data_IF_773681935594
#
_entry.id   IF_773681935594
#
_cell.length_a   1.000
_cell.length_b   1.000
_cell.length_c   1.000
_cell.angle_alpha   90.00
_cell.angle_beta   90.00
_cell.angle_gamma   90.00
#
_symmetry.space_group_name_H-M   'P 1'
#
loop_
_entity.id
_entity.type
_entity.pdbx_description
1 polymer ?
#
# COMPACT_ATOMS: atom_id res chain seq x y z
N UNK A 1 25.03 -77.26 -39.80
CA UNK A 1 24.06 -78.77 -40.07
C UNK A 1 23.28 -78.40 -38.67
N UNK A 2 21.93 -78.20 -38.38
CA UNK A 2 20.30 -78.18 -39.06
C UNK A 2 19.51 -77.21 -39.22
N UNK A 3 19.29 -76.61 -40.27
CA UNK A 3 17.88 -75.78 -40.79
C UNK A 3 16.65 -76.36 -40.00
N UNK A 4 16.06 -75.04 -39.15
CA UNK A 4 14.51 -75.07 -40.05
C UNK A 4 14.18 -73.49 -39.75
N UNK A 5 12.96 -72.67 -40.55
CA UNK A 5 12.53 -71.47 -40.65
C UNK A 5 11.23 -71.31 -40.39
N UNK A 6 10.25 -70.40 -40.30
CA UNK A 6 8.75 -70.38 -40.34
C UNK A 6 8.73 -69.43 -39.24
N UNK A 7 7.74 -68.33 -38.75
CA UNK A 7 7.03 -67.57 -39.79
C UNK A 7 6.45 -66.49 -39.20
N UNK A 8 6.11 -65.12 -39.58
CA UNK A 8 5.29 -63.95 -39.63
C UNK A 8 4.63 -63.87 -38.17
N UNK A 9 3.97 -62.79 -38.32
CA UNK A 9 4.12 -61.43 -38.34
C UNK A 9 3.70 -60.04 -37.68
N UNK A 10 4.09 -58.78 -37.58
CA UNK A 10 3.03 -57.32 -37.28
C UNK A 10 2.92 -57.45 -35.60
N UNK A 11 3.32 -56.86 -34.93
CA UNK A 11 2.48 -55.10 -34.87
C UNK A 11 3.76 -53.99 -34.47
N UNK A 12 3.66 -52.90 -34.61
CA UNK A 12 4.34 -51.89 -34.01
C UNK A 12 3.37 -50.96 -32.91
N UNK A 13 4.57 -50.85 -31.87
CA UNK A 13 4.20 -50.00 -31.09
C UNK A 13 5.13 -49.09 -30.54
N UNK A 14 5.11 -48.25 -31.04
CA UNK A 14 5.98 -46.66 -31.04
C UNK A 14 5.70 -45.80 -29.30
N UNK A 15 6.13 -46.00 -28.04
CA UNK A 15 5.76 -45.49 -27.22
C UNK A 15 6.90 -44.66 -26.64
N UNK A 16 7.43 -43.50 -27.57
CA UNK A 16 8.24 -42.24 -26.52
C UNK A 16 6.97 -42.19 -25.69
N UNK A 17 7.58 -41.56 -24.20
CA UNK A 17 7.50 -40.50 -23.69
C UNK A 17 8.68 -40.32 -22.58
N UNK A 18 9.85 -39.59 -22.68
CA UNK A 18 10.57 -39.37 -21.40
C UNK A 18 10.17 -38.42 -20.73
N UNK A 19 9.68 -38.38 -19.36
CA UNK A 19 9.82 -37.13 -18.71
C UNK A 19 8.15 -36.79 -18.06
N UNK A 20 7.84 -36.70 -17.01
CA UNK A 20 7.20 -36.08 -16.22
C UNK A 20 7.09 -35.91 -14.71
N UNK A 21 8.14 -35.26 -14.67
CA UNK A 21 8.64 -34.93 -13.15
C UNK A 21 7.55 -33.40 -12.54
N UNK A 22 6.11 -33.85 -12.72
CA UNK A 22 5.29 -32.57 -12.10
C UNK A 22 4.29 -33.31 -11.33
N UNK A 23 4.72 -32.71 -10.34
CA UNK A 23 3.94 -32.65 -9.20
C UNK A 23 4.44 -31.24 -8.54
N UNK A 24 4.14 -30.74 -8.59
CA UNK A 24 5.01 -28.91 -8.20
C UNK A 24 2.83 -28.89 -7.59
N UNK A 25 3.04 -29.44 -6.32
CA UNK A 25 1.76 -28.90 -5.23
C UNK A 25 2.04 -27.29 -5.28
N UNK A 26 1.05 -26.51 -5.63
CA UNK A 26 1.04 -25.24 -5.94
C UNK A 26 -0.11 -24.35 -4.71
N UNK A 27 0.01 -22.95 -4.50
CA UNK A 27 -0.68 -22.33 -3.82
C UNK A 27 -2.61 -22.20 -4.71
N UNK A 28 -3.31 -22.54 -4.18
CA UNK A 28 -5.02 -22.85 -5.11
C UNK A 28 -4.50 -21.80 -6.19
N UNK A 29 -4.60 -22.49 -7.38
CA UNK A 29 -4.48 -21.48 -8.85
C UNK A 29 -3.45 -20.49 -8.52
N UNK A 30 -2.48 -20.41 -7.68
CA UNK A 30 -1.24 -19.64 -7.55
C UNK A 30 0.35 -19.92 -8.63
N UNK A 31 1.44 -19.30 -8.69
CA UNK A 31 2.62 -19.95 -9.08
C UNK A 31 3.64 -18.81 -7.89
N UNK A 32 4.71 -20.13 -7.85
CA UNK A 32 5.81 -19.64 -7.29
C UNK A 32 5.90 -18.41 -8.10
N UNK A 33 6.47 -17.18 -7.47
CA UNK A 33 7.08 -15.97 -7.38
C UNK A 33 8.57 -15.85 -8.00
N UNK A 34 8.70 -15.12 -9.37
CA UNK A 34 9.81 -15.32 -9.43
C UNK A 34 11.06 -14.58 -8.97
N UNK A 35 12.33 -14.95 -9.13
CA UNK A 35 13.39 -14.15 -8.22
C UNK A 35 13.22 -12.73 -8.59
N UNK A 36 13.42 -11.52 -7.74
CA UNK A 36 13.41 -10.26 -8.08
C UNK A 36 11.69 -9.21 -8.70
N UNK A 37 10.80 -10.24 -8.52
CA UNK A 37 9.36 -9.85 -8.56
C UNK A 37 8.93 -8.80 -7.65
N UNK A 38 9.25 -8.94 -6.29
CA UNK A 38 8.26 -8.57 -4.95
C UNK A 38 9.28 -8.43 -4.52
N UNK A 39 10.41 -7.73 -4.37
CA UNK A 39 10.98 -7.48 -3.51
C UNK A 39 10.92 -6.64 -2.30
N UNK A 40 9.57 -6.13 -2.49
CA UNK A 40 9.19 -5.26 -1.49
C UNK A 40 8.12 -5.76 -0.22
N UNK A 41 8.40 -7.54 -0.85
CA UNK A 41 7.27 -8.29 0.23
C UNK A 41 7.91 -8.25 1.35
N UNK A 42 6.94 -8.25 2.41
CA UNK A 42 7.32 -8.71 3.66
C UNK A 42 6.84 -9.33 4.48
N UNK A 43 7.21 -10.08 5.59
CA UNK A 43 6.82 -10.29 6.19
C UNK A 43 7.06 -9.93 8.14
N UNK A 44 5.93 -10.29 8.68
CA UNK A 44 6.50 -9.61 10.65
C UNK A 44 7.08 -11.55 11.27
N UNK A 45 7.65 -10.85 11.56
CA UNK A 45 8.29 -11.86 12.69
C UNK A 45 8.21 -11.24 13.98
N UNK A 46 7.57 -12.84 15.29
CA UNK A 46 7.42 -12.67 16.66
C UNK A 46 8.93 -12.13 17.54
N UNK A 47 8.61 -12.28 18.23
CA UNK A 47 9.85 -12.14 19.63
C UNK A 47 10.59 -13.40 19.62
N UNK A 48 9.98 -14.35 19.15
CA UNK A 48 11.07 -15.76 19.10
C UNK A 48 11.70 -15.93 17.45
N UNK A 49 11.32 -15.46 16.95
CA UNK A 49 11.63 -15.05 15.61
C UNK A 49 11.21 -16.00 13.99
N UNK A 50 9.77 -16.44 14.78
CA UNK A 50 9.02 -17.05 14.33
C UNK A 50 7.80 -16.13 12.71
N UNK A 51 7.62 -16.52 11.84
CA UNK A 51 6.83 -16.23 11.54
C UNK A 51 5.05 -15.95 11.62
N UNK A 52 4.37 -14.50 11.63
CA UNK A 52 3.50 -13.77 12.76
C UNK A 52 2.12 -14.76 11.69
N UNK A 53 2.44 -15.28 10.18
CA UNK A 53 1.37 -15.30 9.80
C UNK A 53 0.59 -14.46 8.66
N UNK A 54 0.95 -13.50 9.18
CA UNK A 54 1.04 -12.06 7.55
C UNK A 54 1.82 -12.14 7.00
N UNK A 55 1.39 -11.39 6.01
CA UNK A 55 2.18 -10.25 5.21
C UNK A 55 2.24 -8.91 5.20
N UNK A 56 2.99 -8.21 4.46
CA UNK A 56 3.53 -6.99 4.72
C UNK A 56 3.62 -6.31 3.20
N UNK A 57 3.60 -5.35 3.24
CA UNK A 57 4.82 -4.23 1.73
C UNK A 57 5.50 -3.16 2.73
N UNK A 58 6.94 -3.13 2.06
CA UNK A 58 7.77 -1.44 2.40
C UNK A 58 7.26 -0.92 0.96
N UNK A 59 6.73 -0.05 1.68
CA UNK A 59 6.10 1.15 0.61
C UNK A 59 7.14 2.65 1.00
N UNK A 60 8.11 2.68 1.68
CA UNK A 60 8.94 3.80 1.64
C UNK A 60 10.53 2.82 2.44
N UNK A 61 11.70 3.73 2.54
CA UNK A 61 12.74 3.04 2.76
C UNK A 61 12.70 2.65 4.54
N UNK A 62 11.46 3.31 5.08
CA UNK A 62 11.33 3.30 6.57
C UNK A 62 10.01 3.04 7.40
N UNK A 63 8.98 2.54 6.42
CA UNK A 63 7.80 2.03 6.58
C UNK A 63 7.19 0.66 6.00
N UNK A 64 6.81 0.16 6.73
CA UNK A 64 5.81 -1.05 5.98
C UNK A 64 4.85 -0.83 6.44
N UNK A 65 3.64 -1.50 5.33
CA UNK A 65 2.22 -1.60 5.45
C UNK A 65 1.50 -2.89 5.62
N UNK A 66 0.36 -3.15 6.60
CA UNK A 66 0.01 -4.29 6.54
C UNK A 66 -0.97 -3.91 7.14
N UNK A 67 -2.03 -5.05 7.57
CA UNK A 67 -2.96 -4.96 8.22
C UNK A 67 -2.84 -4.73 9.63
N UNK A 68 -4.61 -4.43 10.42
CA UNK A 68 -4.44 -3.84 11.85
C UNK A 68 -5.13 -5.22 12.79
N UNK A 69 -5.49 -5.95 11.81
CA UNK A 69 -6.04 -7.19 12.35
C UNK A 69 -5.16 -8.20 12.99
N UNK A 70 -3.79 -8.32 11.96
CA UNK A 70 -2.67 -8.95 11.96
C UNK A 70 -2.34 -9.23 13.99
N UNK A 71 -2.49 -7.92 14.67
CA UNK A 71 -1.97 -7.59 15.79
C UNK A 71 -3.43 -7.86 16.98
N UNK A 72 -4.00 -8.45 16.53
CA UNK A 72 -5.38 -8.30 17.43
C UNK A 72 -5.88 -10.06 17.59
N UNK A 73 -6.12 -10.40 19.03
CA UNK A 73 -7.15 -11.92 18.96
C UNK A 73 -8.38 -11.66 18.59
N UNK A 74 -8.95 -12.85 18.43
CA UNK A 74 -10.33 -13.04 17.95
C UNK A 74 -11.43 -12.78 19.04
N UNK A 75 -10.89 -11.74 20.08
CA UNK A 75 -11.49 -11.44 20.90
C UNK A 75 -11.31 -9.80 20.93
N UNK A 76 -11.08 -9.00 19.50
CA UNK A 76 -10.68 -7.71 19.61
C UNK A 76 -8.97 -7.31 20.56
N UNK A 77 -9.01 -7.89 21.35
CA UNK A 77 -7.60 -7.72 22.35
C UNK A 77 -5.94 -7.45 21.47
N UNK A 78 -5.78 -6.64 21.94
CA UNK A 78 -4.57 -6.50 21.10
C UNK A 78 -3.55 -7.43 21.69
N UNK A 79 -2.95 -8.60 20.86
CA UNK A 79 -2.10 -9.45 21.20
C UNK A 79 -0.99 -10.15 20.99
N UNK A 80 -0.38 -9.02 20.21
CA UNK A 80 1.17 -9.34 19.72
C UNK A 80 2.34 -8.21 19.18
N UNK A 81 3.13 -8.34 19.68
CA UNK A 81 3.96 -7.14 19.54
C UNK A 81 5.32 -8.04 18.58
N UNK A 82 5.85 -6.90 17.62
CA UNK A 82 6.41 -7.57 16.47
C UNK A 82 8.16 -7.29 16.46
N UNK A 83 8.84 -8.01 16.49
CA UNK A 83 9.87 -7.88 16.80
C UNK A 83 10.91 -7.10 15.62
N UNK A 84 10.44 -8.08 14.45
CA UNK A 84 11.52 -7.26 12.97
C UNK A 84 10.62 -7.80 12.00
N UNK A 85 10.06 -7.57 10.38
CA UNK A 85 10.23 -7.42 9.43
C UNK A 85 11.08 -8.18 8.31
N UNK A 86 11.06 -9.51 8.12
CA UNK A 86 11.94 -10.15 6.97
C UNK A 86 11.34 -9.19 5.38
N UNK A 87 12.05 -8.23 4.84
CA UNK A 87 12.06 -7.50 3.87
C UNK A 87 12.97 -8.10 2.33
N UNK A 88 11.65 -8.49 1.52
CA UNK A 88 12.42 -9.76 0.28
C UNK A 88 12.36 -10.68 0.70
N UNK A 89 11.20 -11.27 1.59
CA UNK A 89 10.99 -12.73 1.58
C UNK A 89 10.57 -13.25 0.83
N UNK A 90 11.35 -14.45 -0.22
CA UNK A 90 10.95 -15.21 -1.21
C UNK A 90 10.42 -16.69 -1.34
N UNK A 91 11.69 -17.07 -0.04
CA UNK A 91 11.52 -18.47 0.32
C UNK A 91 12.58 -18.14 1.45
N UNK A 92 12.28 -17.87 2.40
CA UNK A 92 13.35 -17.36 3.58
C UNK A 92 13.85 -18.74 4.42
N UNK A 93 12.83 -19.67 4.53
CA UNK A 93 13.77 -20.76 5.14
C UNK A 93 14.53 -21.91 4.23
N UNK A 94 15.08 -21.16 3.12
CA UNK A 94 16.03 -21.93 1.80
C UNK A 94 17.08 -20.58 2.14
N UNK A 95 18.67 -21.76 2.26
CA UNK A 95 19.82 -21.33 1.72
C UNK A 95 19.56 -20.30 1.01
N UNK A 96 19.82 -18.89 1.66
CA UNK A 96 19.74 -18.02 0.81
C UNK A 96 18.37 -17.18 0.10
N UNK A 97 17.39 -17.60 0.69
CA UNK A 97 16.66 -16.60 -0.12
C UNK A 97 16.18 -16.88 -1.21
N UNK A 98 16.36 -18.38 -2.20
CA UNK A 98 16.17 -18.55 -3.45
C UNK A 98 16.52 -17.80 -4.63
N UNK A 99 17.99 -16.83 -3.85
CA UNK A 99 18.57 -16.44 -4.60
C UNK A 99 18.53 -14.56 -4.40
N UNK A 100 17.10 -14.32 -3.84
CA UNK A 100 16.84 -12.71 -3.43
C UNK A 100 17.39 -11.88 -2.15
N UNK A 101 17.84 -10.97 -2.61
CA UNK A 101 18.12 -10.36 -1.44
C UNK A 101 17.27 -10.00 -0.05
N UNK A 102 17.33 -10.62 1.01
CA UNK A 102 16.21 -10.26 2.52
C UNK A 102 16.95 -9.21 3.38
N UNK A 103 16.76 -8.69 4.12
CA UNK A 103 17.01 -7.80 4.91
C UNK A 103 15.58 -8.31 6.02
N UNK A 104 16.38 -8.56 7.26
CA UNK A 104 15.89 -8.63 8.80
C UNK A 104 16.11 -7.45 9.77
N UNK A 105 14.85 -6.61 9.37
CA UNK A 105 14.90 -5.26 10.35
C UNK A 105 13.86 -4.75 11.22
N UNK A 106 14.59 -4.89 12.42
CA UNK A 106 13.55 -4.28 13.63
C UNK A 106 12.57 -3.37 13.02
N UNK A 107 11.11 -3.65 14.41
CA UNK A 107 10.36 -2.41 14.26
C UNK A 107 10.51 -1.35 15.54
N UNK A 108 10.60 -0.19 15.02
CA UNK A 108 10.23 0.73 16.14
C UNK A 108 9.68 1.61 16.98
N UNK A 109 8.01 1.47 15.96
CA UNK A 109 6.94 1.88 16.39
C UNK A 109 5.77 1.61 15.42
N UNK A 110 5.00 0.81 16.10
CA UNK A 110 3.37 0.23 15.28
C UNK A 110 2.24 1.39 15.43
N UNK A 111 1.78 1.63 14.15
CA UNK A 111 0.86 3.10 14.33
C UNK A 111 -0.22 1.99 13.43
N UNK A 112 -1.29 1.84 14.00
CA UNK A 112 -3.05 1.30 13.34
C UNK A 112 -3.56 2.51 13.26
N UNK A 113 -4.45 2.20 12.18
CA UNK A 113 -5.41 3.22 12.08
C UNK A 113 -6.44 3.98 13.26
N UNK A 114 -6.20 4.86 13.16
CA UNK A 114 -7.18 5.06 14.64
C UNK A 114 -9.08 5.07 14.92
N UNK A 115 -8.98 4.78 13.52
CA UNK A 115 -10.47 4.45 13.24
C UNK A 115 -10.83 2.68 12.72
N UNK A 116 -9.56 2.16 12.85
CA UNK A 116 -9.69 0.75 12.81
C UNK A 116 -10.82 0.11 13.43
N UNK A 117 -11.64 -0.68 13.04
CA UNK A 117 -12.86 -1.72 13.83
C UNK A 117 -12.73 -3.08 13.36
N UNK A 118 -12.62 -3.47 14.70
CA UNK A 118 -12.04 -5.14 14.75
C UNK A 118 -13.58 -5.66 14.50
N UNK A 119 -14.92 -5.28 14.80
CA UNK A 119 -16.05 -5.91 14.59
C UNK A 119 -16.20 -5.89 13.03
N UNK A 120 -15.98 -5.00 12.33
CA UNK A 120 -16.28 -5.03 10.68
C UNK A 120 -15.03 -5.20 10.24
N UNK A 121 -13.54 -5.31 10.15
CA UNK A 121 -12.80 -5.01 9.60
C UNK A 121 -12.40 -3.55 8.97
N UNK A 122 -13.16 -3.04 9.48
CA UNK A 122 -13.47 -1.11 8.59
C UNK A 122 -12.05 -0.69 8.82
N UNK A 123 -11.40 0.11 7.93
CA UNK A 123 -10.10 0.47 8.19
C UNK A 123 -9.14 -0.11 8.53
N UNK A 124 -9.32 -1.30 8.16
CA UNK A 124 -8.16 -2.63 8.62
C UNK A 124 -6.07 -2.50 8.05
N UNK A 125 -5.88 -1.10 8.67
CA UNK A 125 -4.27 -0.52 8.19
C UNK A 125 -3.73 -1.03 9.64
N UNK A 126 -2.46 -0.95 9.39
CA UNK A 126 -1.45 -0.55 10.25
C UNK A 126 -0.04 -0.24 9.33
N UNK A 127 1.01 0.99 10.32
CA UNK A 127 2.15 1.34 9.07
C UNK A 127 2.97 0.86 10.47
N UNK A 128 4.15 -0.24 10.16
CA UNK A 128 5.49 -0.40 11.28
C UNK A 128 6.53 0.91 10.64
N UNK A 129 6.88 1.52 11.73
CA UNK A 129 8.29 1.89 11.45
C UNK A 129 9.50 1.07 11.65
N UNK A 130 10.07 1.25 10.91
CA UNK A 130 11.88 0.58 10.74
C UNK A 130 12.37 1.23 11.97
N UNK A 131 13.53 0.40 12.51
CA UNK A 131 14.26 0.65 13.23
C UNK A 131 15.75 1.39 12.78
N UNK A 132 15.87 1.15 11.21
CA UNK A 132 16.50 1.79 10.31
C UNK A 132 16.06 1.28 9.18
N UNK A 133 16.89 2.34 8.17
CA UNK A 133 16.29 2.22 6.30
C UNK A 133 16.74 0.71 5.55
N UNK A 134 15.46 0.26 5.30
CA UNK A 134 15.74 -0.94 3.91
C UNK A 134 16.93 -0.41 2.44
N UNK A 135 17.37 -1.17 2.46
CA UNK A 135 18.28 -0.70 0.58
C UNK A 135 17.25 -1.19 -0.19
N UNK A 136 16.19 -2.19 0.18
CA UNK A 136 15.33 -2.74 -1.08
C UNK A 136 14.26 -1.43 -1.47
N UNK A 137 14.08 -1.21 -2.85
CA UNK A 137 13.40 -0.70 -3.71
C UNK A 137 12.31 -0.85 -3.01
N UNK A 138 11.64 0.49 -2.12
CA UNK A 138 9.98 -0.01 -2.08
C UNK A 138 8.78 0.27 -3.21
N UNK A 139 7.40 -0.30 -3.02
CA UNK A 139 6.87 -0.43 -3.87
C UNK A 139 5.88 0.64 -3.93
N UNK A 140 5.54 1.53 -5.07
CA UNK A 140 4.37 2.44 -4.67
C UNK A 140 3.04 1.97 -4.54
N UNK A 141 2.34 3.18 -3.98
CA UNK A 141 1.13 3.03 -3.53
C UNK A 141 0.12 3.39 -4.40
N UNK A 142 -1.32 3.46 -4.67
CA UNK A 142 -2.22 4.21 -5.47
C UNK A 142 -2.46 5.16 -4.45
N UNK A 143 -2.23 6.33 -5.40
CA UNK A 143 -2.74 7.77 -4.85
C UNK A 143 -3.68 8.36 -5.48
N UNK A 144 -4.69 7.61 -5.28
CA UNK A 144 -6.04 7.71 -6.14
C UNK A 144 -6.23 7.96 -7.26
N UNK A 145 -5.32 7.63 -8.39
CA UNK A 145 -5.31 7.81 -9.86
C UNK A 145 -6.22 6.11 -10.28
N UNK A 146 -5.86 5.44 -9.40
CA UNK A 146 -5.94 4.17 -10.03
C UNK A 146 -7.46 3.14 -10.17
N UNK A 147 -7.50 2.91 -8.72
CA UNK A 147 -8.62 1.93 -7.85
C UNK A 147 -10.06 2.41 -8.02
N UNK A 148 -9.64 3.75 -7.94
CA UNK A 148 -11.42 4.92 -8.01
C UNK A 148 -12.09 4.60 -9.43
N UNK A 149 -11.22 4.37 -10.39
CA UNK A 149 -11.45 4.16 -11.73
C UNK A 149 -11.53 2.81 -12.62
N UNK A 150 -11.21 1.87 -11.73
CA UNK A 150 -11.42 0.60 -12.16
C UNK A 150 -12.97 0.16 -12.20
N UNK A 151 -12.58 -1.18 -13.61
CA UNK A 151 -14.38 -1.57 -14.01
C UNK A 151 -14.22 -2.58 -13.56
N UNK A 152 -15.06 -3.64 -12.77
CA UNK A 152 -15.51 -4.90 -13.28
C UNK A 152 -14.39 -5.73 -13.96
N UNK A 153 -13.36 -6.84 -13.46
CA UNK A 153 -12.86 -7.61 -14.14
C UNK A 153 -11.37 -7.36 -14.67
N UNK A 154 -11.11 -6.00 -14.24
CA UNK A 154 -9.81 -5.16 -13.84
C UNK A 154 -8.63 -6.59 -13.46
N UNK A 155 -7.51 -6.60 -13.82
CA UNK A 155 -7.01 -7.85 -13.50
C UNK A 155 -6.31 -7.14 -12.50
N UNK A 156 -5.75 -8.25 -10.96
CA UNK A 156 -4.99 -7.65 -9.80
C UNK A 156 -4.85 -8.83 -9.03
N UNK A 157 -3.47 -8.70 -8.60
CA UNK A 157 -2.69 -10.13 -7.95
C UNK A 157 -2.56 -9.91 -6.72
N UNK A 158 -3.39 -11.11 -6.09
CA UNK A 158 -2.46 -11.05 -4.18
C UNK A 158 -1.42 -12.12 -4.33
N UNK A 159 -0.41 -12.04 -3.34
CA UNK A 159 1.02 -12.15 -2.99
C UNK A 159 1.05 -12.53 -1.48
N UNK A 160 1.02 -13.71 -1.73
CA UNK A 160 1.70 -14.04 0.03
C UNK A 160 2.77 -15.89 -0.31
N UNK A 161 2.58 -16.03 1.32
CA UNK A 161 2.35 -17.26 1.64
C UNK A 161 1.36 -18.15 1.47
N UNK A 162 0.45 -17.79 1.81
CA UNK A 162 -1.07 -18.58 2.16
C UNK A 162 -1.29 -19.81 1.58
N UNK A 163 -2.08 -20.99 2.28
CA UNK A 163 -2.41 -22.12 2.34
C UNK A 163 -2.62 -22.46 1.33
N UNK A 164 -1.84 -23.65 0.94
CA UNK A 164 -1.68 -24.45 -0.28
C UNK A 164 -2.99 -25.63 -0.81
N UNK A 165 -3.07 -25.72 -1.84
CA UNK A 165 -4.71 -26.65 -1.87
C UNK A 165 -4.32 -28.15 -1.56
N UNK A 166 -3.02 -28.86 -0.73
CA UNK A 166 -2.96 -29.74 0.00
C UNK A 166 -3.14 -29.38 1.79
N UNK A 167 -3.27 -27.99 2.37
CA UNK A 167 -3.49 -27.27 3.22
C UNK A 167 -1.95 -26.96 3.89
N UNK A 168 -1.30 -26.82 3.54
CA UNK A 168 -0.04 -26.53 3.96
C UNK A 168 0.79 -25.46 3.55
N UNK A 169 1.81 -24.45 4.24
CA UNK A 169 2.14 -22.95 4.17
C UNK A 169 2.85 -23.73 2.40
N UNK A 170 2.71 -21.94 1.82
CA UNK A 170 3.73 -21.87 1.30
C UNK A 170 5.33 -21.77 1.09
N UNK A 171 6.34 -22.70 1.05
CA UNK A 171 7.67 -22.71 1.52
C UNK A 171 8.06 -21.56 0.07
N UNK A 172 8.06 -21.20 -0.83
CA UNK A 172 7.80 -20.42 -1.60
C UNK A 172 6.91 -19.16 -1.52
N UNK A 173 7.37 -17.87 -1.99
CA UNK A 173 6.37 -16.98 -2.03
C UNK A 173 5.82 -16.88 -3.45
N UNK A 174 4.26 -16.48 -3.57
CA UNK A 174 3.40 -17.22 -4.44
C UNK A 174 2.56 -15.92 -4.71
N UNK A 175 2.17 -15.84 -6.00
CA UNK A 175 1.03 -15.01 -6.92
C UNK A 175 0.02 -15.21 -7.10
N UNK A 176 -1.15 -14.60 -7.53
CA UNK A 176 -2.53 -15.30 -7.72
C UNK A 176 -3.35 -13.73 -8.28
N UNK A 177 -3.45 -14.70 -9.78
CA UNK A 177 -4.11 -13.26 -10.78
C UNK A 177 -5.56 -13.49 -10.56
N UNK A 178 -6.52 -12.04 -9.60
CA UNK A 178 -7.65 -11.68 -8.94
C UNK A 178 -8.27 -11.02 -10.11
N UNK A 179 -9.70 -10.25 -10.18
CA UNK A 179 -10.09 -9.39 -11.03
C UNK A 179 -10.98 -8.83 -10.25
N UNK A 180 -11.11 -7.56 -10.14
CA UNK A 180 -12.06 -6.74 -8.88
C UNK A 180 -13.58 -6.71 -9.23
N UNK A 181 -13.34 -7.11 -8.11
CA UNK A 181 -15.64 -6.93 -8.06
C UNK A 181 -15.43 -5.70 -7.45
N UNK A 182 -16.58 -5.10 -8.12
CA UNK A 182 -16.87 -3.48 -7.65
C UNK A 182 -18.57 -3.97 -7.11
N UNK A 183 -18.99 -5.18 -7.15
CA UNK A 183 -20.35 -5.34 -6.77
C UNK A 183 -20.21 -6.57 -5.94
N UNK A 184 -19.02 -6.97 -4.84
CA UNK A 184 -18.94 -7.85 -4.08
C UNK A 184 -19.69 -7.59 -3.01
N UNK A 185 -20.61 -6.36 -2.99
CA UNK A 185 -21.04 -6.03 -1.50
C UNK A 185 -22.67 -7.09 -1.37
N UNK A 186 -22.97 -7.51 -2.80
CA UNK A 186 -24.23 -7.58 -2.61
C UNK A 186 -24.00 -9.32 -2.49
N UNK A 187 -22.89 -10.67 -2.28
CA UNK A 187 -22.62 -11.57 -2.19
C UNK A 187 -22.48 -11.69 -0.24
N UNK A 188 -22.18 -10.12 0.44
CA UNK A 188 -22.04 -10.44 1.63
C UNK A 188 -23.16 -9.93 1.92
N UNK A 189 -22.99 -9.82 3.53
CA UNK A 189 -24.79 -9.30 4.22
C UNK A 189 -24.39 -7.81 4.14
N UNK A 190 -25.84 -7.58 3.68
CA UNK A 190 -26.16 -5.77 3.74
C UNK A 190 -25.51 -5.03 4.96
N UNK A 191 -24.79 -4.11 3.84
CA UNK A 191 -23.49 -3.17 4.92
C UNK A 191 -22.46 -3.69 5.59
N UNK A 192 -22.00 -4.82 4.87
CA UNK A 192 -20.72 -5.68 5.28
C UNK A 192 -19.29 -4.80 4.67
N UNK A 193 -19.40 -4.54 3.26
CA UNK A 193 -18.66 -4.18 2.44
C UNK A 193 -18.90 -1.97 2.62
N UNK A 194 -17.88 -1.12 2.77
CA UNK A 194 -17.83 -0.10 3.03
C UNK A 194 -17.00 0.55 1.78
N UNK A 195 -17.00 1.45 1.63
CA UNK A 195 -16.33 2.42 0.81
C UNK A 195 -14.52 2.06 1.06
N UNK A 196 -14.79 2.19 2.37
CA UNK A 196 -12.99 1.91 2.90
C UNK A 196 -12.28 0.27 2.33
N UNK A 197 -13.20 0.30 1.51
CA UNK A 197 -12.98 -1.82 1.20
C UNK A 197 -12.87 -1.71 -0.32
N UNK A 198 -12.02 -3.43 -0.65
CA UNK A 198 -12.81 -3.56 -2.20
C UNK A 198 -12.13 -4.87 -2.33
N UNK A 199 -12.85 -5.44 -3.49
CA UNK A 199 -12.95 -6.72 -3.15
C UNK A 199 -12.17 -7.56 -4.74
N UNK A 200 -11.47 -8.37 -4.82
CA UNK A 200 -11.26 -9.47 -5.75
C UNK A 200 -11.22 -10.63 -5.60
N UNK A 201 -11.30 -11.26 -6.78
CA UNK A 201 -11.59 -12.71 -6.89
C UNK A 201 -11.46 -13.07 -8.58
N UNK A 202 -11.04 -14.85 -8.35
CA UNK A 202 -10.58 -15.25 -9.56
C UNK A 202 -11.42 -15.23 -10.53
N UNK A 203 -12.74 -15.23 -10.05
CA UNK A 203 -14.22 -15.08 -11.03
C UNK A 203 -14.94 -16.16 -10.22
N UNK A 204 -14.60 -17.22 -9.69
CA UNK A 204 -14.94 -18.09 -8.48
C UNK A 204 -15.33 -17.78 -7.26
N UNK A 205 -13.51 -17.51 -6.97
CA UNK A 205 -13.28 -18.10 -5.74
C UNK A 205 -12.90 -16.76 -4.88
N UNK A 206 -12.37 -16.88 -3.98
CA UNK A 206 -11.79 -16.13 -2.34
C UNK A 206 -10.57 -16.28 -2.48
N UNK A 207 -9.34 -15.87 -1.38
CA UNK A 207 -7.87 -15.81 -0.76
C UNK A 207 -7.96 -16.80 -0.20
N UNK A 208 -6.71 -17.07 0.33
CA UNK A 208 -6.37 -18.09 1.43
C UNK A 208 -5.94 -17.77 2.55
N UNK A 209 -5.86 -18.27 3.70
CA UNK A 209 -5.35 -18.28 5.01
C UNK A 209 -3.88 -18.07 4.70
N UNK A 210 -2.80 -17.03 5.46
CA UNK A 210 -1.99 -16.80 5.33
C UNK A 210 -1.05 -15.53 4.05
N UNK A 211 -2.77 -14.69 3.59
CA UNK A 211 -2.27 -13.73 2.54
C UNK A 211 -2.58 -12.77 3.54
N UNK A 212 -3.24 -12.46 4.73
CA UNK A 212 -3.53 -12.07 5.60
C UNK A 212 -2.47 -10.24 5.43
N UNK A 213 -2.87 -9.45 5.66
CA UNK A 213 -2.18 -8.25 5.69
C UNK A 213 -1.29 -7.75 4.68
N UNK A 214 -0.96 -9.35 3.54
CA UNK A 214 -0.41 -9.31 2.30
C UNK A 214 -0.94 -8.07 0.77
N UNK A 215 -0.10 -7.26 0.21
CA UNK A 215 -0.98 -6.60 -0.75
C UNK A 215 -1.47 -7.62 -1.62
N UNK A 216 -2.45 -6.84 -2.01
CA UNK A 216 -3.51 -6.54 -3.30
C UNK A 216 -2.47 -5.53 -4.46
N UNK A 217 -1.94 -6.16 -5.48
CA UNK A 217 -1.09 -5.24 -6.47
C UNK A 217 -1.87 -5.23 -7.85
N UNK A 218 -1.87 -4.02 -8.30
CA UNK A 218 -1.74 -3.73 -9.45
C UNK A 218 -0.35 -3.49 -10.56
N UNK A 219 -0.34 -5.02 -11.11
CA UNK A 219 0.82 -4.94 -12.12
C UNK A 219 0.92 -4.17 -13.36
N UNK A 220 0.11 -3.93 -13.68
CA UNK A 220 -0.44 -2.77 -15.37
C UNK A 220 0.30 -1.27 -14.79
N UNK A 221 -0.35 -1.03 -13.46
CA UNK A 221 0.22 0.26 -13.12
C UNK A 221 1.00 0.61 -12.18
N UNK A 222 1.93 -0.81 -11.55
CA UNK A 222 3.08 -1.08 -10.75
C UNK A 222 2.82 -0.22 -8.95
N UNK A 223 1.76 -0.56 -8.59
CA UNK A 223 0.82 0.09 -7.19
C UNK A 223 0.33 -0.96 -6.61
N UNK A 224 0.35 -0.68 -5.35
CA UNK A 224 -0.39 -1.26 -4.51
C UNK A 224 -1.63 -0.83 -4.14
N UNK A 225 -2.84 -1.46 -4.37
CA UNK A 225 -4.00 -1.03 -4.38
C UNK A 225 -5.29 -1.43 -3.36
N UNK A 226 -4.80 -2.25 -2.66
CA UNK A 226 -5.19 -2.78 -1.58
C UNK A 226 -4.30 -3.86 -0.37
N UNK A 227 -4.74 -3.66 1.25
CA UNK A 227 -4.00 -4.62 1.73
C UNK A 227 -5.25 -5.61 1.87
N UNK A 228 -4.93 -7.18 2.03
CA UNK A 228 -5.49 -8.60 2.53
C UNK A 228 -5.80 -8.31 3.72
N UNK A 229 -7.39 -8.45 3.82
CA UNK A 229 -8.20 -8.22 4.97
C UNK A 229 -8.90 -9.15 5.75
N UNK A 230 -10.22 -9.81 4.77
CA UNK A 230 -10.78 -10.47 5.48
C UNK A 230 -10.94 -11.69 4.24
N UNK A 231 -11.75 -12.63 4.54
CA UNK A 231 -12.23 -13.54 3.38
C UNK A 231 -13.15 -14.79 4.30
N UNK A 232 -13.71 -15.77 3.63
CA UNK A 232 -14.06 -17.09 3.80
C UNK A 232 -13.72 -18.15 3.80
N UNK A 233 -12.04 -18.16 3.05
CA UNK A 233 -11.06 -18.32 3.25
C UNK A 233 -11.38 -19.58 1.94
N UNK A 234 -9.93 -20.52 1.75
CA UNK A 234 -9.82 -21.18 0.18
C UNK A 234 -9.65 -22.49 0.00
N UNK A 235 -10.19 -22.71 -0.65
CA UNK A 235 -11.26 -24.20 -1.45
C UNK A 235 -12.39 -24.29 -1.82
N UNK A 236 -13.17 -23.00 -1.17
CA UNK A 236 -14.71 -23.19 -1.54
C UNK A 236 -14.89 -22.40 -2.45
N UNK A 237 -15.91 -22.76 -3.70
CA UNK A 237 -15.84 -22.38 -5.04
C UNK A 237 -17.42 -21.40 -4.60
N UNK A 238 -18.50 -21.55 -4.00
CA UNK A 238 -19.38 -20.81 -3.36
C UNK A 238 -18.79 -19.71 -2.24
N UNK A 239 -17.93 -19.62 -2.17
CA UNK A 239 -17.01 -18.20 -1.33
C UNK A 239 -17.48 -16.79 -2.16
N UNK A 240 -17.91 -15.70 -1.33
CA UNK A 240 -18.06 -14.35 -2.17
C UNK A 240 -16.18 -13.76 -2.33
N UNK A 241 -16.17 -13.25 -2.90
CA UNK A 241 -15.03 -12.55 -3.18
C UNK A 241 -14.22 -12.05 -2.03
N UNK A 242 -12.96 -12.00 -2.00
CA UNK A 242 -12.27 -11.83 -0.71
C UNK A 242 -12.00 -10.18 -0.37
N UNK A 243 -11.94 -9.87 0.52
CA UNK A 243 -11.93 -8.43 0.95
C UNK A 243 -10.77 -7.52 1.35
N UNK A 244 -10.50 -6.31 0.82
CA UNK A 244 -9.24 -5.88 1.25
C UNK A 244 -9.72 -4.44 1.56
N UNK A 245 -8.43 -3.70 2.77
CA UNK A 245 -8.60 -2.09 3.06
C UNK A 245 -8.41 -1.84 1.85
N UNK A 246 -8.96 -0.59 1.34
CA UNK A 246 -8.64 0.08 0.08
C UNK A 246 -7.39 1.10 -0.03
N UNK A 247 -6.15 1.42 -0.01
CA UNK A 247 -4.88 1.90 -0.36
C UNK A 247 -5.90 3.63 -0.07
N UNK A 248 -6.66 3.77 -1.50
CA UNK A 248 -6.73 5.12 -2.09
C UNK A 248 -8.01 5.73 -1.12
N UNK A 249 -8.58 4.92 0.10
CA UNK A 249 -9.84 5.49 0.73
C UNK A 249 -9.09 5.97 2.12
N UNK A 250 -7.62 5.97 2.41
CA UNK A 250 -6.85 5.47 3.49
C UNK A 250 -5.61 7.05 3.14
N UNK A 251 -5.51 7.33 1.57
CA UNK A 251 -4.57 7.77 1.56
C UNK A 251 -4.01 9.32 1.98
N UNK A 252 -4.87 9.80 2.79
CA UNK A 252 -4.75 11.08 3.80
C UNK A 252 -4.22 10.51 4.80
N UNK A 253 -4.43 9.41 5.94
CA UNK A 253 -4.03 8.87 6.98
C UNK A 253 -2.46 7.92 6.63
N UNK A 254 -1.94 7.55 5.33
CA UNK A 254 -0.44 6.92 5.09
C UNK A 254 0.11 7.92 4.78
N UNK A 255 -0.18 9.39 4.31
CA UNK A 255 0.88 10.36 3.89
C UNK A 255 1.00 10.87 5.28
N UNK A 256 -0.22 11.25 6.06
CA UNK A 256 0.25 11.97 7.23
C UNK A 256 1.15 11.06 7.69
N UNK A 257 1.46 9.75 7.85
CA UNK A 257 2.64 9.19 8.67
C UNK A 257 3.70 9.16 7.87
N UNK A 258 4.11 8.81 6.65
CA UNK A 258 4.96 8.46 5.61
C UNK A 258 5.61 9.43 5.31
N UNK A 259 4.99 10.49 4.61
CA UNK A 259 5.46 11.89 4.31
C UNK A 259 5.44 13.16 4.98
N UNK A 260 6.21 12.26 6.49
CA UNK A 260 6.48 13.40 7.02
C UNK A 260 8.24 13.76 7.55
N UNK A 261 8.88 13.37 6.45
CA UNK A 261 10.64 12.80 6.62
C UNK A 261 11.13 13.69 5.22
N UNK A 262 12.45 13.73 5.20
CA UNK A 262 13.29 13.46 4.38
C UNK A 262 13.45 12.93 3.42
N UNK A 263 13.33 11.62 3.68
CA UNK A 263 13.80 10.34 2.54
C UNK A 263 11.88 9.50 1.95
N UNK A 264 10.95 10.80 1.38
CA UNK A 264 10.06 10.68 1.21
C UNK A 264 10.24 9.68 -0.33
N UNK A 265 9.37 8.62 0.07
CA UNK A 265 8.88 8.04 -1.78
C UNK A 265 8.32 8.90 -2.66
N UNK A 266 8.42 8.29 -4.11
CA UNK A 266 7.86 9.24 -5.21
C UNK A 266 6.50 9.27 -5.15
N UNK A 267 5.83 8.55 -4.45
CA UNK A 267 4.23 8.77 -4.70
C UNK A 267 4.17 9.49 -3.15
N UNK A 268 4.74 10.06 -2.28
CA UNK A 268 4.23 11.13 -1.56
C UNK A 268 4.13 13.00 -2.16
N UNK A 269 4.50 12.92 -3.43
CA UNK A 269 4.68 13.69 -4.56
C UNK A 269 2.56 13.71 -4.80
N UNK A 270 1.83 14.62 -4.23
CA UNK A 270 0.61 15.20 -4.95
C UNK A 270 0.76 15.62 -6.63
N UNK A 271 0.21 14.55 -7.68
CA UNK A 271 0.35 15.24 -8.70
C UNK A 271 -0.42 16.09 -9.03
N UNK A 272 -1.02 16.83 -7.57
CA UNK A 272 -2.00 18.45 -7.83
C UNK A 272 -1.37 19.21 -6.84
N UNK A 273 -0.42 18.78 -6.07
CA UNK A 273 0.51 19.56 -5.61
C UNK A 273 1.08 20.56 -6.14
N UNK A 274 0.93 21.62 -5.65
CA UNK A 274 1.49 23.12 -6.30
C UNK A 274 1.42 24.09 -4.75
N UNK A 275 2.69 24.91 -5.18
CA UNK A 275 3.27 25.89 -4.08
C UNK A 275 1.61 26.56 -3.90
N UNK A 276 1.39 27.24 -2.94
CA UNK A 276 0.58 28.63 -2.77
C UNK A 276 0.86 29.80 -3.57
N UNK A 277 0.18 29.91 -4.36
CA UNK A 277 -0.33 31.66 -5.11
C UNK A 277 -0.48 32.24 -4.22
N UNK A 278 -1.02 32.36 -2.69
CA UNK A 278 -1.09 33.51 -1.76
C UNK A 278 0.39 33.58 -1.27
N UNK A 279 0.37 35.02 -1.00
CA UNK A 279 1.80 35.21 -0.24
C UNK A 279 1.67 35.03 1.20
N UNK A 280 2.59 34.20 1.57
CA UNK A 280 2.92 34.30 3.31
C UNK A 280 3.71 35.32 3.95
N UNK A 281 3.08 35.81 5.61
CA UNK A 281 3.91 36.20 5.88
C UNK A 281 4.83 35.41 7.03
N UNK A 282 6.24 35.96 6.52
CA UNK A 282 7.14 35.20 6.74
C UNK A 282 8.22 35.90 7.55
N UNK A 283 8.58 35.36 9.18
CA UNK A 283 9.61 36.58 9.39
C UNK A 283 10.99 36.26 9.25
N UNK A 284 11.80 37.21 8.82
CA UNK A 284 12.96 36.98 8.55
C UNK A 284 13.57 37.14 9.28
N UNK A 285 15.09 36.49 10.18
CA UNK A 285 15.63 36.87 11.01
C UNK A 285 16.50 37.75 10.95
N UNK A 286 17.27 37.82 9.55
CA UNK A 286 18.58 38.68 9.24
C UNK A 286 17.92 39.81 9.55
N UNK A 287 17.05 40.48 9.04
CA UNK A 287 16.12 41.50 8.51
C UNK A 287 15.34 41.99 10.17
N UNK A 288 15.24 41.38 11.10
CA UNK A 288 14.19 41.46 12.19
C UNK A 288 12.76 41.76 11.96
N UNK A 289 12.30 41.26 10.96
CA UNK A 289 11.07 42.13 10.21
C UNK A 289 10.15 40.85 9.57
N UNK A 290 8.81 41.21 9.59
CA UNK A 290 7.85 40.23 8.95
C UNK A 290 7.34 40.83 7.69
N UNK A 291 7.46 39.86 6.64
CA UNK A 291 7.62 40.05 5.48
C UNK A 291 6.94 39.67 4.69
N UNK A 292 6.01 40.24 3.51
CA UNK A 292 5.22 38.93 2.75
C UNK A 292 6.55 38.36 1.40
N UNK A 293 6.24 37.08 1.31
CA UNK A 293 6.88 36.49 1.07
C UNK A 293 6.67 35.46 -0.35
N UNK A 294 6.54 35.06 -1.66
CA UNK A 294 6.15 33.58 -2.38
C UNK A 294 6.88 32.80 -2.24
N UNK A 295 5.99 31.48 -3.20
CA UNK A 295 6.89 30.30 -3.05
C UNK A 295 7.69 30.70 -4.30
N UNK A 296 8.43 31.35 -4.85
CA UNK A 296 9.31 31.63 -5.89
C UNK A 296 10.36 32.20 -5.14
N UNK A 297 10.16 32.89 -4.10
CA UNK A 297 10.87 33.48 -2.97
C UNK A 297 11.60 31.95 -2.31
N UNK A 298 10.84 31.24 -2.14
CA UNK A 298 11.38 30.10 -1.37
C UNK A 298 12.15 29.25 -2.25
N UNK A 299 11.76 29.04 -3.33
CA UNK A 299 12.64 28.39 -4.52
C UNK A 299 14.20 28.85 -4.93
N UNK A 300 14.10 30.29 -4.68
CA UNK A 300 15.46 30.88 -5.12
C UNK A 300 16.09 30.20 -4.47
N UNK A 301 16.29 30.08 -3.12
CA UNK A 301 17.52 29.53 -2.17
C UNK A 301 16.58 28.38 -1.02
N UNK A 302 16.26 27.69 -1.50
CA UNK A 302 15.23 26.05 -0.82
C UNK A 302 15.92 25.95 0.70
N UNK A 303 17.45 25.83 0.54
CA UNK A 303 18.07 25.02 1.95
C UNK A 303 18.55 26.04 2.96
N UNK A 304 17.92 27.31 3.08
CA UNK A 304 17.63 28.17 4.12
C UNK A 304 16.21 28.98 4.34
N UNK A 305 15.43 29.22 3.14
CA UNK A 305 14.36 29.82 3.42
C UNK A 305 13.20 28.28 3.77
N UNK A 306 13.20 27.44 3.13
CA UNK A 306 12.56 26.39 3.54
C UNK A 306 12.69 25.84 5.06
N UNK A 307 13.91 26.11 5.44
CA UNK A 307 13.71 26.11 7.37
C UNK A 307 12.96 27.30 8.25
N UNK A 308 12.69 28.15 7.51
CA UNK A 308 11.90 29.38 7.95
C UNK A 308 10.52 28.79 8.44
N UNK A 309 10.52 28.69 9.92
CA UNK A 309 9.01 28.60 10.47
C UNK A 309 7.97 28.70 9.29
N UNK A 310 7.30 27.45 9.25
CA UNK A 310 5.82 27.45 8.27
C UNK A 310 6.30 27.54 6.79
N UNK A 311 7.28 27.92 6.21
CA UNK A 311 7.78 28.24 5.04
C UNK A 311 7.06 27.17 4.02
N UNK A 312 7.78 25.79 4.55
CA UNK A 312 7.60 24.43 4.14
C UNK A 312 6.76 24.10 3.88
N UNK A 313 5.43 24.73 4.98
CA UNK A 313 3.96 23.94 4.96
C UNK A 313 2.80 25.01 4.25
N UNK A 314 3.49 26.42 3.29
CA UNK A 314 2.68 27.22 3.01
C UNK A 314 3.65 26.85 1.35
N UNK A 315 4.76 26.32 0.85
CA UNK A 315 5.47 26.42 -0.31
C UNK A 315 6.28 24.87 -0.57
N UNK A 316 5.08 23.63 -0.23
CA UNK A 316 5.27 22.27 -0.45
C UNK A 316 6.70 21.90 -1.91
N UNK A 317 6.24 22.43 -3.04
CA UNK A 317 6.64 22.26 -3.99
C UNK A 317 8.36 22.58 -4.13
N UNK A 318 8.22 23.99 -3.81
CA UNK A 318 9.18 24.90 -3.61
C UNK A 318 10.53 23.83 -2.65
N UNK A 319 9.85 23.61 -1.76
CA UNK A 319 10.51 23.06 -0.17
C UNK A 319 10.60 21.63 -0.47
N UNK A 320 9.99 20.63 -1.38
CA UNK A 320 10.22 19.38 -1.15
C UNK A 320 9.49 18.62 0.05
N UNK A 321 8.48 19.02 0.17
CA UNK A 321 7.85 18.80 1.17
C UNK A 321 5.81 18.02 0.79
N UNK A 322 5.96 17.05 1.41
CA UNK A 322 4.16 16.46 1.32
C UNK A 322 3.29 18.05 1.16
N UNK A 323 2.33 17.94 0.52
CA UNK A 323 0.71 18.94 0.39
C UNK A 323 -0.27 18.94 1.84
N UNK A 324 0.60 20.17 1.99
CA UNK A 324 -0.84 19.92 4.23
C UNK A 324 -1.47 21.47 3.77
N UNK A 325 -2.48 22.04 4.62
CA UNK A 325 -2.81 23.49 5.04
C UNK A 325 -1.61 23.91 5.69
N UNK A 326 -1.44 25.15 5.00
CA UNK A 326 -0.17 26.12 5.25
C UNK A 326 -0.77 26.64 6.97
N UNK A 327 0.33 26.51 7.19
CA UNK A 327 0.37 26.53 9.07
C UNK A 327 1.05 28.11 9.14
N UNK A 328 0.64 29.42 7.89
CA UNK A 328 1.47 30.45 7.73
C UNK A 328 -0.39 31.36 7.94
N UNK A 329 0.38 32.45 8.12
CA UNK A 329 -0.45 33.55 7.62
C UNK A 329 -0.16 34.23 6.71
N UNK A 330 -1.29 34.18 5.14
CA UNK A 330 -1.27 34.71 4.11
C UNK A 330 -2.46 35.72 3.61
N UNK A 331 -1.83 36.41 2.12
CA UNK A 331 -2.41 37.45 2.31
C UNK A 331 -3.55 36.73 1.24
N UNK A 332 -4.78 36.56 1.81
CA UNK A 332 -5.86 36.11 1.23
C UNK A 332 -6.80 37.25 0.18
N UNK A 333 -7.22 37.13 -0.68
CA UNK A 333 -7.60 37.84 -1.83
C UNK A 333 -9.17 37.12 -1.78
N UNK A 334 -9.99 38.10 -1.47
CA UNK A 334 -11.29 38.27 -1.43
C UNK A 334 -12.09 37.97 -2.35
N UNK A 335 -13.08 37.45 -3.08
CA UNK A 335 -13.46 37.94 -4.72
C UNK A 335 -13.94 39.69 -4.49
N UNK A 336 -14.51 40.39 -3.75
CA UNK A 336 -14.47 41.74 -3.63
C UNK A 336 -13.34 42.53 -3.85
N UNK A 337 -11.87 41.79 -4.07
CA UNK A 337 -10.58 42.58 -4.22
C UNK A 337 -10.05 42.46 -2.97
N UNK A 338 -10.46 42.88 -1.82
CA UNK A 338 -10.18 43.07 -0.27
C UNK A 338 -9.25 42.04 0.01
N UNK A 339 -7.80 42.46 0.27
CA UNK A 339 -7.10 41.72 0.94
C UNK A 339 -6.76 41.94 2.35
N UNK A 340 -6.88 40.43 2.75
CA UNK A 340 -6.23 39.93 4.62
C UNK A 340 -5.13 39.46 4.44
N UNK A 341 -4.55 39.56 5.74
CA UNK A 341 -4.10 38.48 6.38
C UNK A 341 -4.42 37.26 7.18
N UNK A 342 -5.07 36.26 6.78
CA UNK A 342 -5.63 35.03 7.21
C UNK A 342 -4.86 33.92 7.51
N UNK A 343 -5.43 32.81 8.39
CA UNK A 343 -4.86 31.65 8.20
C UNK A 343 -5.98 30.38 7.74
N UNK A 344 -5.64 29.12 7.96
CA UNK A 344 -6.74 27.85 6.97
C UNK A 344 -7.48 28.28 8.57
N UNK A 345 -7.31 28.21 9.98
CA UNK A 345 -7.99 27.85 11.00
C UNK A 345 -9.45 29.28 10.85
N UNK A 346 -9.07 30.52 10.18
CA UNK A 346 -9.81 31.51 9.64
C UNK A 346 -11.05 30.87 7.73
N UNK A 347 -10.29 30.52 7.37
CA UNK A 347 -11.17 29.72 5.98
C UNK A 347 -11.76 28.50 6.76
N UNK A 348 -11.59 27.93 7.20
CA UNK A 348 -12.26 27.08 7.90
C UNK A 348 -13.76 27.55 8.38
N UNK A 349 -13.98 28.79 9.05
CA UNK A 349 -15.03 29.02 9.22
C UNK A 349 -16.09 29.68 8.36
N UNK A 350 -15.76 29.83 7.43
CA UNK A 350 -16.76 30.28 6.04
C UNK A 350 -17.24 28.66 5.35
N UNK A 351 -18.61 28.88 4.93
CA UNK A 351 -19.20 28.04 4.33
C UNK A 351 -18.25 27.85 3.05
N UNK A 352 -17.88 25.83 2.80
CA UNK A 352 -17.30 25.32 2.19
C UNK A 352 -17.22 26.05 0.42
N UNK A 353 -18.31 26.39 0.28
CA UNK A 353 -18.88 26.38 -1.24
C UNK A 353 -17.75 27.86 -1.90
N UNK A 354 -18.46 28.48 -0.57
CA UNK A 354 -18.00 30.14 -0.39
C UNK A 354 -16.65 30.13 -0.77
N UNK A 355 -15.84 29.42 0.17
CA UNK A 355 -14.40 29.62 0.58
C UNK A 355 -13.57 28.95 -0.29
N UNK A 356 -13.93 27.42 -1.24
CA UNK A 356 -13.30 27.45 -2.26
C UNK A 356 -13.11 27.83 -3.22
N UNK A 357 -14.45 28.78 -3.57
CA UNK A 357 -13.88 29.36 -4.98
C UNK A 357 -12.63 30.51 -4.79
N UNK A 358 -12.41 30.99 -3.88
CA UNK A 358 -11.06 31.79 -3.35
C UNK A 358 -10.19 31.73 -4.22
N UNK A 359 -9.74 32.33 -5.11
CA UNK A 359 -8.04 31.99 -5.99
C UNK A 359 -7.49 31.82 -4.87
N UNK A 360 -6.46 30.67 -4.85
CA UNK A 360 -5.65 30.10 -4.09
C UNK A 360 -5.66 29.65 -2.56
N UNK A 361 -6.94 29.62 -2.70
CA UNK A 361 -7.30 28.66 -1.11
C UNK A 361 -7.21 27.40 -1.32
N UNK A 362 -8.00 26.35 -2.55
CA UNK A 362 -7.33 25.52 -2.21
C UNK A 362 -6.36 24.90 -2.62
N UNK A 363 -5.12 25.59 -3.21
CA UNK A 363 -3.63 24.99 -3.16
C UNK A 363 -3.16 25.30 -1.64
N UNK A 364 -3.57 26.59 -0.58
CA UNK A 364 -3.10 27.15 0.07
C UNK A 364 -3.71 26.16 2.13
N UNK A 365 -5.17 26.11 1.42
CA UNK A 365 -5.73 25.78 2.79
C UNK A 365 -6.64 24.18 2.58
N UNK A 366 -5.98 23.21 1.99
CA UNK A 366 -6.13 22.11 1.15
C UNK A 366 -7.30 21.17 2.30
N UNK A 367 -7.18 20.80 2.68
CA UNK A 367 -8.21 20.00 4.06
C UNK A 367 -9.82 20.96 4.07
N UNK A 368 -9.14 22.22 4.09
CA UNK A 368 -10.41 23.00 4.00
C UNK A 368 -11.16 22.58 3.21
N UNK A 369 -10.80 22.49 1.74
CA UNK A 369 -11.38 22.56 0.49
C UNK A 369 -11.42 21.10 0.07
N UNK A 370 -11.28 20.24 0.58
CA UNK A 370 -11.63 18.88 0.74
C UNK A 370 -13.21 18.40 0.74
#
# INVERSE_FOLDING_TARGET
MFFRLFSTCFLLSASLVQADRSLKERIYNGNDVPVDSYPWFARPLDGDGDWDGCGASLISADYVLTAAHCFFDSNGSFSKTLASYEIGALCPDSNNNCGQNMETIGVESLILHPNYDYETDNNDFAIAKLSSSSTVTPVNIDNGSYSPNYSSGKELWSIGFGEQEDGTDATILQHVALKYDPDCANDHSDGAITENMMCAADGIRDTCQGDSGGPLYDVANNVLVGVTSWGDGCGNVTAPAGVYARISAQLDWIKGIVCTGSNQPSWCSDSSCEDSPLRMKVYIPSLDANKMKSCTWAANSPGYRCTLEGVSSHCPVACGRACGDSTMRFKLIKPDGTKKNRNCSFVARLNTAERCSWTGVADTCRSTCA
#
